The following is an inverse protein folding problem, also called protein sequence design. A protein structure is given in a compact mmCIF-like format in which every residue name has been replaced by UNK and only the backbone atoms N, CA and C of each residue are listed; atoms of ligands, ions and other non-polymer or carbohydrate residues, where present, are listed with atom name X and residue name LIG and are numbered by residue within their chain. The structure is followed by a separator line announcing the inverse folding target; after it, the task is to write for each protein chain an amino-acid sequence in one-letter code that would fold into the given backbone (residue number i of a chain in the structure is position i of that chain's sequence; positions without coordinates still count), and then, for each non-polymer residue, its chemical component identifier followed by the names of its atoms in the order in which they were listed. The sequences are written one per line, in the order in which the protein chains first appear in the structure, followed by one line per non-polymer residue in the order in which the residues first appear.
data_IF_620393430769
#
_entry.id   IF_620393430769
#
_cell.length_a   1.000
_cell.length_b   1.000
_cell.length_c   1.000
_cell.angle_alpha   90.00
_cell.angle_beta   90.00
_cell.angle_gamma   90.00
#
_symmetry.space_group_name_H-M   'P 1'
#
loop_
_entity.id
_entity.type
_entity.pdbx_description
1 polymer ?
#
# COMPACT_ATOMS: atom_id res chain seq x y z
N UNK A 1 -4.00 -7.34 6.01
CA UNK A 1 -3.40 -7.41 5.44
C UNK A 1 -2.23 -7.82 5.34
N UNK A 2 -1.37 -7.85 6.28
CA UNK A 2 -0.40 -8.99 7.05
C UNK A 2 -0.47 -9.29 8.31
N UNK A 3 0.57 -10.43 9.07
CA UNK A 3 0.09 -11.52 10.00
C UNK A 3 0.60 -10.42 10.95
N UNK A 4 0.42 -11.25 12.49
CA UNK A 4 0.77 -10.20 13.44
C UNK A 4 2.38 -10.45 13.41
N UNK A 5 2.72 -11.47 13.13
CA UNK A 5 4.41 -11.39 13.07
C UNK A 5 4.42 -11.50 11.53
N UNK A 6 4.87 -10.27 10.87
CA UNK A 6 4.89 -10.75 9.69
C UNK A 6 6.07 -10.42 9.22
N UNK A 7 6.37 -11.64 8.21
CA UNK A 7 6.97 -11.85 7.44
C UNK A 7 7.44 -10.96 6.63
N UNK A 8 8.79 -11.38 5.79
CA UNK A 8 9.00 -10.95 4.13
C UNK A 8 7.90 -11.09 2.92
N UNK A 9 7.62 -12.11 2.89
CA UNK A 9 6.55 -12.53 1.99
C UNK A 9 5.03 -11.71 2.62
N UNK A 10 4.51 -11.27 3.73
CA UNK A 10 3.61 -10.44 3.97
C UNK A 10 3.46 -9.13 3.04
N UNK A 11 4.15 -8.85 2.59
CA UNK A 11 4.58 -7.88 2.48
C UNK A 11 4.51 -7.71 0.37
N UNK A 12 5.12 -8.69 -0.10
CA UNK A 12 4.79 -9.19 -0.92
C UNK A 12 3.85 -9.94 -1.84
N UNK A 13 2.69 -9.97 -0.74
CA UNK A 13 2.05 -10.87 -0.91
C UNK A 13 1.57 -12.14 -1.55
N UNK A 14 2.90 -13.28 -1.01
CA UNK A 14 3.37 -14.34 -1.15
C UNK A 14 3.23 -15.33 0.59
N UNK A 15 2.03 -14.90 1.26
CA UNK A 15 2.47 -15.25 2.45
C UNK A 15 1.03 -16.04 2.38
N UNK A 16 0.90 -17.02 2.40
CA UNK A 16 -0.81 -18.07 2.30
C UNK A 16 -1.35 -17.91 3.20
N UNK A 17 -1.21 -17.81 4.90
CA UNK A 17 -1.39 -17.40 5.97
C UNK A 17 -2.17 -15.84 6.22
N UNK A 18 -1.78 -14.89 5.32
CA UNK A 18 -2.53 -13.32 5.28
C UNK A 18 -3.82 -13.55 5.23
N UNK A 19 -4.46 -12.43 6.22
CA UNK A 19 -6.07 -11.95 5.73
C UNK A 19 -6.12 -11.22 4.43
N UNK A 20 -4.89 -10.91 3.98
CA UNK A 20 -4.62 -10.93 2.45
C UNK A 20 -5.46 -9.53 1.91
N UNK A 21 -6.13 -8.76 1.03
CA UNK A 21 -6.80 -7.99 0.76
C UNK A 21 -8.29 -8.11 1.00
N UNK A 22 -8.80 -9.44 0.59
CA UNK A 22 -9.73 -9.75 0.68
C UNK A 22 -10.89 -9.38 1.28
N UNK A 23 -10.82 -9.43 2.86
CA UNK A 23 -11.49 -8.67 3.84
C UNK A 23 -11.67 -7.32 3.98
N UNK A 24 -10.64 -6.83 2.91
CA UNK A 24 -11.05 -5.23 3.16
C UNK A 24 -11.88 -5.05 1.96
N UNK A 25 -11.53 -5.52 0.86
CA UNK A 25 -12.58 -5.52 -0.68
C UNK A 25 -13.71 -5.76 -0.03
N UNK A 26 -14.40 -6.40 0.84
CA UNK A 26 -15.75 -7.23 1.14
C UNK A 26 -16.28 -6.03 2.18
N UNK A 27 -15.63 -5.81 2.93
CA UNK A 27 -15.99 -4.73 4.14
C UNK A 27 -16.39 -3.31 3.31
N UNK A 28 -15.44 -2.88 1.80
CA UNK A 28 -15.44 -1.77 0.94
C UNK A 28 -16.93 -2.08 0.27
N UNK A 29 -16.92 -3.09 0.05
CA UNK A 29 -18.12 -3.18 -0.87
C UNK A 29 -19.58 -3.11 -0.09
N UNK A 30 -19.33 -4.04 0.91
CA UNK A 30 -20.07 -3.75 2.12
C UNK A 30 -21.01 -2.89 2.68
N UNK A 31 -19.77 -1.88 2.58
CA UNK A 31 -20.34 -0.28 3.10
C UNK A 31 -20.69 0.24 1.92
N UNK A 32 -20.27 0.85 0.93
CA UNK A 32 -20.86 1.16 -0.41
C UNK A 32 -22.36 0.76 -0.54
N UNK A 33 -22.21 -0.51 -1.00
CA UNK A 33 -23.50 -1.09 -0.57
C UNK A 33 -24.75 -1.27 0.04
N UNK A 34 -24.40 -0.84 1.22
CA UNK A 34 -25.47 -1.18 2.29
C UNK A 34 -25.93 0.45 2.30
N UNK A 35 -25.10 1.99 2.13
CA UNK A 35 -25.10 2.77 1.71
C UNK A 35 -25.74 3.32 0.26
N UNK A 36 -26.15 2.39 -0.50
CA UNK A 36 -26.45 2.82 -1.69
C UNK A 36 -25.83 3.75 -2.74
N UNK A 37 -24.46 3.84 -2.04
CA UNK A 37 -23.42 4.14 -2.98
C UNK A 37 -22.90 3.98 -4.66
N UNK A 38 -23.92 3.94 -5.56
CA UNK A 38 -22.95 3.64 -6.60
C UNK A 38 -21.75 4.72 -7.16
N UNK A 39 -21.72 5.71 -6.95
CA UNK A 39 -20.31 6.17 -7.78
C UNK A 39 -19.05 6.79 -6.73
N UNK A 40 -17.75 6.84 -6.46
CA UNK A 40 -17.04 7.34 -5.43
C UNK A 40 -16.35 8.70 -6.47
N UNK A 41 -15.80 9.68 -5.41
CA UNK A 41 -15.29 10.73 -6.01
C UNK A 41 -13.93 10.75 -5.11
N UNK A 42 -12.78 10.97 -5.71
CA UNK A 42 -11.94 10.67 -5.16
C UNK A 42 -10.66 11.46 -5.56
N UNK A 43 -9.78 11.46 -4.90
CA UNK A 43 -8.11 12.29 -6.02
C UNK A 43 -7.35 10.48 -5.87
N UNK A 44 -6.57 10.76 -7.00
CA UNK A 44 -5.75 9.45 -7.14
C UNK A 44 -4.37 9.96 -8.21
N UNK A 45 -3.20 9.24 -7.82
CA UNK A 45 -2.23 9.95 -8.47
C UNK A 45 -1.83 9.13 -9.85
N UNK A 46 -2.12 9.82 -10.94
CA UNK A 46 -1.94 9.55 -12.19
C UNK A 46 -0.70 9.69 -12.99
N UNK A 47 -0.16 8.90 -13.72
CA UNK A 47 1.53 8.81 -14.00
C UNK A 47 1.32 8.22 -15.60
N UNK A 48 0.80 9.07 -16.65
CA UNK A 48 1.24 8.43 -18.11
C UNK A 48 1.90 8.90 -18.54
N UNK A 49 2.39 10.36 -18.49
CA UNK A 49 3.88 10.81 -18.80
C UNK A 49 4.62 11.57 -17.74
N UNK A 50 3.65 12.14 -16.68
CA UNK A 50 4.14 13.32 -15.56
C UNK A 50 3.16 12.62 -13.86
N UNK A 51 3.57 12.91 -12.94
CA UNK A 51 2.45 12.28 -12.09
C UNK A 51 1.76 13.52 -11.85
N UNK A 52 0.36 13.46 -11.98
CA UNK A 52 -0.47 14.52 -11.56
C UNK A 52 -1.31 14.30 -10.63
N UNK A 53 -1.85 14.47 -9.80
CA UNK A 53 -2.70 13.94 -8.84
C UNK A 53 -4.18 14.65 -9.94
N UNK A 54 -5.29 13.78 -9.97
CA UNK A 54 -6.35 14.16 -10.68
C UNK A 54 -7.56 13.80 -9.72
N UNK A 55 -8.67 14.48 -9.71
CA UNK A 55 -9.75 13.98 -9.09
C UNK A 55 -10.71 12.89 -10.07
N UNK A 56 -10.78 12.17 -9.73
CA UNK A 56 -11.60 10.77 -10.44
C UNK A 56 -12.95 10.77 -9.69
N UNK A 57 -13.58 10.03 -10.62
CA UNK A 57 -15.46 9.87 -10.58
C UNK A 57 -15.61 8.77 -11.23
N UNK A 58 -15.76 7.31 -10.67
CA UNK A 58 -15.78 5.91 -10.94
C UNK A 58 -16.59 5.31 -9.98
N UNK A 59 -17.33 4.10 -10.60
CA UNK A 59 -18.66 3.45 -10.23
C UNK A 59 -17.90 2.87 -8.84
N UNK A 60 -18.45 2.86 -7.76
CA UNK A 60 -18.47 1.98 -6.52
C UNK A 60 -17.44 0.45 -6.85
N UNK A 61 -17.70 -0.30 -7.37
CA UNK A 61 -17.22 -1.33 -7.76
C UNK A 61 -15.52 -1.20 -8.74
N UNK A 62 -15.70 -0.18 -9.51
CA UNK A 62 -14.17 0.65 -10.13
C UNK A 62 -13.27 0.98 -9.18
N UNK A 63 -14.04 1.66 -7.94
CA UNK A 63 -13.07 1.64 -6.92
C UNK A 63 -12.69 1.44 -6.08
N UNK A 64 -13.14 0.10 -5.26
CA UNK A 64 -12.41 -0.81 -5.26
C UNK A 64 -12.21 -1.51 -5.29
N UNK A 65 -11.82 -1.89 -6.93
CA UNK A 65 -10.95 -2.25 -7.66
C UNK A 65 -9.29 -1.45 -7.46
N UNK A 66 -9.66 -0.18 -7.45
CA UNK A 66 -8.12 0.76 -7.84
C UNK A 66 -7.89 0.51 -6.41
N UNK A 67 -8.61 0.89 -5.42
CA UNK A 67 -7.75 1.00 -3.99
C UNK A 67 -7.66 -0.16 -3.65
N UNK A 68 -8.38 -1.58 -4.10
CA UNK A 68 -7.21 -2.89 -3.20
C UNK A 68 -6.10 -3.23 -3.99
N UNK A 69 -6.13 -2.96 -5.51
CA UNK A 69 -4.77 -2.76 -6.16
C UNK A 69 -3.84 -1.91 -5.71
N UNK A 70 -4.17 -0.74 -5.52
CA UNK A 70 -3.11 0.15 -5.07
C UNK A 70 -2.84 -0.18 -3.88
N UNK A 71 -3.59 -0.51 -2.92
CA UNK A 71 -2.89 -1.37 -1.56
C UNK A 71 -2.40 -1.62 -1.78
N UNK A 72 -2.71 -3.16 -2.39
CA UNK A 72 -1.16 -4.01 -2.52
C UNK A 72 0.55 -3.40 -3.14
N UNK A 73 0.15 -2.40 -3.79
CA UNK A 73 1.28 -1.67 -4.04
C UNK A 73 1.82 -0.97 -3.05
N UNK A 74 1.20 -0.53 -2.30
CA UNK A 74 1.61 0.36 -1.17
C UNK A 74 1.97 -0.22 -0.38
N UNK A 75 1.89 -1.54 0.53
CA UNK A 75 1.93 -2.63 1.23
C UNK A 75 3.93 -2.96 0.61
N UNK A 76 3.86 -3.24 -0.19
CA UNK A 76 5.48 -3.61 -0.98
C UNK A 76 5.97 -2.39 -0.44
N UNK A 77 5.59 -1.31 -1.01
CA UNK A 77 6.49 0.35 -0.87
C UNK A 77 6.95 0.62 0.93
N UNK A 78 5.92 0.39 1.56
CA UNK A 78 6.38 0.32 2.87
C UNK A 78 7.38 -0.30 3.73
N UNK A 79 7.10 -1.73 2.83
CA UNK A 79 8.27 -2.72 3.53
C UNK A 79 10.31 -1.76 2.67
N UNK A 80 9.87 -1.63 1.51
CA UNK A 80 10.89 -1.31 0.48
C UNK A 80 11.53 0.05 1.55
N UNK A 81 10.33 1.04 2.12
CA UNK A 81 11.64 2.52 2.15
C UNK A 81 11.67 2.03 4.16
N UNK A 82 11.40 0.88 4.46
CA UNK A 82 11.49 0.89 5.98
C UNK A 82 13.11 -0.17 6.05
N UNK A 83 13.57 -0.89 5.09
CA UNK A 83 14.19 -1.22 4.75
C UNK A 83 15.61 -0.32 4.28
N UNK A 84 15.02 0.23 3.64
CA UNK A 84 15.56 1.53 2.97
C UNK A 84 16.65 2.15 4.50
N UNK A 85 15.61 2.69 5.13
CA UNK A 85 15.78 3.49 6.18
C UNK A 85 17.18 2.92 7.03
N UNK A 86 16.36 1.63 7.67
CA UNK A 86 17.31 1.02 8.50
C UNK A 86 19.06 0.72 7.80
N UNK A 87 19.05 0.74 6.76
CA UNK A 87 20.39 0.60 6.22
C UNK A 87 20.73 1.93 6.03
N UNK A 88 19.93 2.82 5.78
CA UNK A 88 20.65 4.46 5.35
C UNK A 88 21.46 4.54 7.19
N UNK A 89 20.70 4.53 7.94
CA UNK A 89 20.68 4.80 9.48
C UNK A 89 22.16 3.94 9.88
N UNK A 90 22.52 2.42 9.49
CA UNK A 90 23.56 1.50 9.42
C UNK A 90 24.54 2.52 9.17
N UNK A 91 24.36 2.45 7.99
CA UNK A 91 25.61 2.64 6.85
C UNK A 91 26.28 4.77 7.31
N UNK A 92 25.43 5.51 7.80
CA UNK A 92 25.74 6.51 8.63
C UNK A 92 26.34 5.90 10.06
N UNK A 93 25.96 5.33 10.87
CA UNK A 93 26.78 4.70 11.80
C UNK A 93 28.00 4.45 11.94
N UNK A 94 28.15 3.51 10.42
CA UNK A 94 29.64 2.79 10.50
C UNK A 94 30.27 3.88 9.90
N UNK A 95 29.70 5.08 9.05
CA UNK A 95 30.61 5.99 8.17
C UNK A 95 31.26 7.03 9.89
N UNK A 96 30.67 7.21 10.60
CA UNK A 96 30.70 8.03 11.35
C UNK A 96 31.83 7.44 12.80
N UNK A 97 31.53 5.65 12.84
CA UNK A 97 32.68 5.08 13.42
C UNK A 97 34.33 4.71 12.92
N UNK A 98 34.23 4.88 11.89
CA UNK A 98 35.10 5.13 10.81
C UNK A 98 35.89 6.32 10.57
N UNK A 99 35.43 7.71 11.42
CA UNK A 99 35.94 8.79 11.04
C UNK A 99 36.32 9.07 12.51
N UNK A 100 36.55 8.04 13.48
CA UNK A 100 37.25 8.16 14.99
C UNK A 100 38.05 6.98 15.19
N UNK A 101 38.62 6.45 14.00
CA UNK A 101 39.89 4.82 13.84
C UNK A 101 40.51 5.79 12.79
#
# INVERSE_FOLDING_TARGET
MVCNTASIDCYFSNCEICPGIDEREEILEYGLQKHLIETVTFHHWVSVDRCNLETLKKSADEFVDIFCRDLKVLLRHYFLAKQQNVFMVNTKKNCQNQRWQ
#
